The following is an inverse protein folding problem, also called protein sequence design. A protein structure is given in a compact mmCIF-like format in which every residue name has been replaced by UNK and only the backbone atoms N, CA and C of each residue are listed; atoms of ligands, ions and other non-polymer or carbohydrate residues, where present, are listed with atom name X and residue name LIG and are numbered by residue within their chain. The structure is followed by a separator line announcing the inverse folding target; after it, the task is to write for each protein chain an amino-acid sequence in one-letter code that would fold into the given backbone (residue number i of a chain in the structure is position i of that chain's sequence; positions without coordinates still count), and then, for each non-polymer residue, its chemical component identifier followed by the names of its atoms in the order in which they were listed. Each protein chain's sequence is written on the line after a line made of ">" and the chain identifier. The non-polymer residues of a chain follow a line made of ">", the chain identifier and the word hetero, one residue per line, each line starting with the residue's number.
data_IF_422487455000
#
_entry.id   IF_422487455000
#
_cell.length_a   1.000
_cell.length_b   1.000
_cell.length_c   1.000
_cell.angle_alpha   90.00
_cell.angle_beta   90.00
_cell.angle_gamma   90.00
#
_symmetry.space_group_name_H-M   'P 1'
#
loop_
_entity.id
_entity.type
_entity.pdbx_description
1 polymer ?
#
# COMPACT_ATOMS: atom_id res chain seq x y z
N UNK A 1 3.78 -9.38 8.32
CA UNK A 1 4.28 -9.35 9.44
C UNK A 1 3.41 -7.69 9.52
N UNK A 2 3.21 -7.27 11.10
CA UNK A 2 2.88 -6.04 11.32
C UNK A 2 2.84 -5.89 13.06
N UNK A 3 3.90 -4.30 12.61
CA UNK A 3 4.32 -3.82 14.11
C UNK A 3 3.70 -2.13 14.22
N UNK A 4 3.92 -2.00 15.48
CA UNK A 4 3.25 -0.68 15.73
C UNK A 4 4.72 0.32 16.90
N UNK A 5 5.11 1.11 16.24
CA UNK A 5 6.10 2.31 16.64
C UNK A 5 5.44 2.75 17.84
N UNK A 6 5.68 3.51 18.82
CA UNK A 6 5.17 4.46 19.54
C UNK A 6 6.38 5.67 19.41
N UNK A 7 5.80 6.43 19.01
CA UNK A 7 6.23 7.95 19.57
C UNK A 7 5.23 9.11 20.73
N UNK A 8 6.13 9.95 21.58
CA UNK A 8 5.14 11.02 22.08
C UNK A 8 3.96 11.54 21.90
N UNK A 9 4.30 11.41 20.00
CA UNK A 9 3.28 12.46 19.41
C UNK A 9 2.53 11.79 18.63
N UNK A 10 2.75 10.39 18.39
CA UNK A 10 2.29 9.74 17.02
C UNK A 10 2.54 8.13 17.55
N UNK A 11 1.65 7.65 16.73
CA UNK A 11 1.73 6.50 16.41
C UNK A 11 2.33 5.60 14.90
N UNK A 12 2.62 4.88 14.52
CA UNK A 12 3.63 4.54 13.12
C UNK A 12 3.07 2.53 13.40
N UNK A 13 2.03 2.40 12.50
CA UNK A 13 2.06 1.46 11.89
C UNK A 13 2.90 0.85 10.89
N UNK A 14 3.56 -0.27 11.03
CA UNK A 14 4.33 -0.97 10.14
C UNK A 14 3.85 -2.04 9.59
N UNK A 15 3.73 -1.92 8.34
CA UNK A 15 2.68 -3.53 7.54
C UNK A 15 4.10 -3.93 6.67
N UNK A 16 4.31 -5.47 6.98
CA UNK A 16 5.39 -5.54 5.81
C UNK A 16 4.66 -7.26 5.19
N UNK A 17 4.67 -7.44 4.19
CA UNK A 17 4.31 -8.50 3.70
C UNK A 17 5.69 -9.52 2.94
N UNK A 18 5.60 -10.21 2.57
CA UNK A 18 6.90 -11.46 2.01
C UNK A 18 6.56 -11.81 0.28
N UNK A 19 5.64 -11.02 -0.46
CA UNK A 19 5.50 -11.02 -1.59
C UNK A 19 6.85 -10.25 -2.65
N UNK A 20 6.36 -10.30 -4.13
CA UNK A 20 7.08 -9.50 -4.91
C UNK A 20 8.17 -8.60 -4.47
N UNK A 21 7.22 -7.52 -3.76
CA UNK A 21 6.98 -6.55 -3.37
C UNK A 21 6.46 -5.30 -4.93
N UNK A 22 7.08 -4.18 -4.84
CA UNK A 22 6.51 -2.85 -5.69
C UNK A 22 7.72 -2.93 -6.72
N UNK A 23 7.58 -2.70 -7.99
CA UNK A 23 8.36 -2.10 -8.60
C UNK A 23 8.41 -0.79 -8.51
N UNK A 24 9.81 -0.22 -8.78
CA UNK A 24 10.44 1.21 -8.29
C UNK A 24 9.91 2.21 -9.33
N UNK A 25 9.41 1.99 -10.76
CA UNK A 25 8.83 2.85 -11.55
C UNK A 25 6.95 2.93 -11.53
N UNK A 26 6.83 2.12 -10.47
CA UNK A 26 5.18 1.88 -9.69
C UNK A 26 4.65 2.44 -8.78
N UNK A 27 6.02 2.23 -7.55
CA UNK A 27 5.92 3.53 -6.28
C UNK A 27 5.10 4.86 -6.23
N UNK A 28 5.29 5.88 -7.58
CA UNK A 28 4.47 6.95 -7.83
C UNK A 28 3.24 6.77 -7.88
N UNK A 29 2.81 5.74 -8.29
CA UNK A 29 1.26 5.64 -9.22
C UNK A 29 0.53 4.58 -8.14
N UNK A 30 0.83 4.10 -7.18
CA UNK A 30 0.51 3.15 -6.30
C UNK A 30 -0.87 3.70 -5.57
N UNK A 31 -1.25 4.72 -5.47
CA UNK A 31 -1.96 5.81 -4.91
C UNK A 31 -2.74 6.35 -5.66
N UNK A 32 -2.84 6.03 -6.95
CA UNK A 32 -3.95 6.79 -7.90
C UNK A 32 -4.86 5.72 -8.09
N UNK A 33 -6.49 6.41 -7.69
CA UNK A 33 -7.46 5.45 -7.83
C UNK A 33 -7.50 4.79 -9.36
N UNK A 34 -7.86 3.50 -8.57
CA UNK A 34 -7.72 2.56 -9.91
C UNK A 34 -6.66 1.80 -10.58
N UNK A 35 -5.80 2.56 -10.21
CA UNK A 35 -4.18 2.03 -10.18
C UNK A 35 -3.99 0.22 -10.15
N UNK A 36 -3.82 -0.36 -10.91
CA UNK A 36 -3.16 -1.45 -10.72
C UNK A 36 -1.97 -2.05 -11.16
N UNK A 37 -0.80 -2.37 -10.19
CA UNK A 37 0.30 -3.05 -10.67
C UNK A 37 0.39 -3.92 -11.85
N UNK A 38 1.35 -3.76 -12.41
CA UNK A 38 1.19 -4.70 -14.53
C UNK A 38 1.90 -6.67 -13.43
N UNK A 39 1.97 -6.49 -12.81
CA UNK A 39 2.49 -8.13 -11.59
C UNK A 39 0.94 -8.52 -10.94
N UNK A 40 0.22 -7.80 -11.14
CA UNK A 40 -1.27 -8.33 -9.89
C UNK A 40 -1.61 -9.36 -10.76
N UNK A 41 -1.68 -10.51 -10.14
CA UNK A 41 -1.94 -11.68 -10.41
C UNK A 41 -3.31 -12.12 -9.92
N UNK A 42 -4.43 -11.31 -9.07
CA UNK A 42 -4.85 -10.85 -8.37
C UNK A 42 -6.66 -10.05 -9.31
N UNK A 43 -7.09 -11.33 -9.84
CA UNK A 43 -8.75 -11.43 -10.79
C UNK A 43 -9.66 -10.50 -9.57
N UNK A 44 -10.02 -9.65 -9.85
CA UNK A 44 -11.41 -8.93 -9.10
C UNK A 44 -10.88 -8.16 -8.29
N UNK A 45 -9.29 -7.44 -8.38
CA UNK A 45 -9.26 -6.16 -7.61
C UNK A 45 -9.11 -4.66 -8.52
N UNK A 46 -9.68 -4.04 -8.00
CA UNK A 46 -10.47 -2.68 -8.40
C UNK A 46 -9.24 -1.72 -8.05
N UNK A 47 -7.84 -1.49 -7.75
CA UNK A 47 -7.39 -0.82 -7.20
C UNK A 47 -7.58 0.26 -6.43
N UNK A 48 -8.59 0.00 -5.48
CA UNK A 48 -9.16 0.76 -4.50
C UNK A 48 -8.42 1.37 -3.06
N UNK A 49 -7.65 0.49 -3.03
CA UNK A 49 -7.43 0.14 -1.64
C UNK A 49 -5.86 1.21 -1.13
N UNK A 50 -4.64 1.61 -1.73
CA UNK A 50 -4.13 2.68 -1.26
C UNK A 50 -4.70 4.01 -1.25
N UNK A 51 -5.26 4.00 -2.60
CA UNK A 51 -5.89 5.58 -2.46
C UNK A 51 -6.84 5.69 -1.49
N UNK A 52 -7.47 4.94 -1.04
CA UNK A 52 -8.51 5.09 0.22
C UNK A 52 -7.33 5.20 1.51
N UNK A 53 -6.60 4.40 1.72
CA UNK A 53 -5.95 4.77 2.93
C UNK A 53 -4.85 6.00 2.73
N UNK A 54 -4.91 6.59 1.65
CA UNK A 54 -4.23 8.00 1.66
C UNK A 54 -5.39 9.46 1.49
N UNK A 55 -6.67 8.95 2.02
CA UNK A 55 -7.64 9.51 2.31
C UNK A 55 -7.91 9.49 3.65
N UNK A 56 -7.86 8.41 3.85
CA UNK A 56 -8.17 8.81 5.72
C UNK A 56 -7.28 9.08 6.47
N UNK A 57 -5.81 9.12 6.67
CA UNK A 57 -4.62 9.51 6.91
C UNK A 57 -3.93 10.33 6.16
#
# INVERSE_FOLDING_TARGET
>A
MIQVKNSPIYIEPVIQDFGEGILAEELPHIFERFYKSSSSKKLGSNGIGLALVKAII
#
